data_IF_003847163313
#
_entry.id   IF_003847163313
#
_cell.length_a   1.000
_cell.length_b   1.000
_cell.length_c   1.000
_cell.angle_alpha   90.00
_cell.angle_beta   90.00
_cell.angle_gamma   90.00
#
_symmetry.space_group_name_H-M   'P 1'
#
loop_
_entity.id
_entity.type
_entity.pdbx_description
1 polymer ?
#
# COMPACT_ATOMS: atom_id res chain seq x y z
N UNK A 1 21.15 -0.55 30.94
CA UNK A 1 19.87 -0.55 30.69
C UNK A 1 18.99 -1.57 30.48
N UNK A 2 18.63 -2.65 30.90
CA UNK A 2 17.94 -3.56 30.23
C UNK A 2 16.29 -2.83 30.65
N UNK A 3 15.88 -2.47 28.93
CA UNK A 3 14.53 -2.09 28.25
C UNK A 3 13.41 -2.34 29.62
N UNK A 4 12.68 -1.08 29.96
CA UNK A 4 11.87 -1.37 30.58
C UNK A 4 10.58 -1.92 29.97
N UNK A 5 9.96 -3.25 30.28
CA UNK A 5 9.14 -3.83 29.54
C UNK A 5 7.80 -3.43 29.97
N UNK A 6 6.96 -2.71 29.52
CA UNK A 6 5.61 -2.38 30.06
C UNK A 6 5.22 -3.15 29.90
N UNK A 7 4.41 -3.56 31.09
CA UNK A 7 3.46 -4.64 31.34
C UNK A 7 2.04 -4.31 31.56
N UNK A 8 0.48 -5.10 31.35
CA UNK A 8 -0.60 -4.77 31.62
C UNK A 8 -0.99 -4.72 32.98
N UNK A 9 0.12 -5.13 33.92
CA UNK A 9 -0.54 -4.47 35.15
C UNK A 9 0.08 -2.70 35.49
N UNK A 10 1.20 -2.30 34.76
CA UNK A 10 1.34 -1.03 34.94
C UNK A 10 0.20 -0.35 34.68
N UNK A 11 -0.73 -0.39 33.90
CA UNK A 11 -2.03 0.35 33.58
C UNK A 11 -2.43 0.37 35.15
N UNK A 12 -2.79 -0.80 36.18
CA UNK A 12 -3.15 -0.59 37.69
C UNK A 12 -2.57 0.83 38.53
N UNK A 13 -1.96 1.51 37.92
CA UNK A 13 -0.94 2.23 39.22
C UNK A 13 -1.32 3.64 38.18
N UNK A 14 -2.35 3.66 36.74
CA UNK A 14 -2.59 4.83 36.84
C UNK A 14 -4.33 5.46 37.23
N UNK A 15 -3.68 6.91 37.29
CA UNK A 15 -5.19 7.41 37.87
C UNK A 15 -5.21 8.57 37.00
N UNK A 16 -6.82 8.60 36.92
CA UNK A 16 -7.28 10.06 36.34
C UNK A 16 -8.20 11.11 37.10
N UNK A 17 -7.94 12.20 36.70
CA UNK A 17 -8.52 13.02 38.09
C UNK A 17 -9.78 13.31 37.10
N UNK A 18 -10.95 13.35 38.37
CA UNK A 18 -12.14 13.59 38.19
C UNK A 18 -12.71 15.02 38.08
N UNK A 19 -13.42 15.44 37.46
CA UNK A 19 -14.46 16.60 37.16
C UNK A 19 -14.37 17.60 38.86
N UNK A 20 -14.38 16.85 39.89
CA UNK A 20 -14.49 16.37 41.21
C UNK A 20 -13.18 17.06 42.24
N UNK A 21 -11.75 16.84 41.09
CA UNK A 21 -10.91 16.85 41.64
C UNK A 21 -10.45 15.45 42.24
N UNK A 22 -10.80 14.50 42.42
CA UNK A 22 -10.88 12.90 43.28
C UNK A 22 -9.96 12.33 41.83
N UNK A 23 -8.66 11.85 42.26
CA UNK A 23 -8.35 10.39 41.81
C UNK A 23 -8.98 9.41 41.07
N UNK A 24 -8.88 8.86 40.32
CA UNK A 24 -10.02 7.49 39.98
C UNK A 24 -8.98 6.40 39.19
N UNK A 25 -9.17 5.32 39.88
CA UNK A 25 -7.86 4.24 39.54
C UNK A 25 -8.68 4.00 37.59
N UNK A 26 -7.49 3.64 36.66
CA UNK A 26 -8.12 3.90 35.05
C UNK A 26 -8.84 2.82 35.44
N UNK A 27 -8.68 1.49 35.61
CA UNK A 27 -9.12 -0.06 35.70
C UNK A 27 -10.68 -0.03 36.22
N UNK A 28 -11.36 1.26 36.93
CA UNK A 28 -12.55 1.63 37.25
C UNK A 28 -13.01 2.13 36.22
N UNK A 29 -12.91 2.94 35.25
CA UNK A 29 -12.85 3.53 34.12
C UNK A 29 -12.99 2.91 32.69
N UNK A 30 -12.23 1.88 32.61
CA UNK A 30 -11.39 1.38 31.30
C UNK A 30 -11.39 0.48 31.27
N UNK A 31 -11.27 -0.77 30.13
CA UNK A 31 -10.97 -2.18 30.39
C UNK A 31 -9.90 -1.92 28.58
N UNK A 32 -8.46 -2.73 29.45
CA UNK A 32 -7.32 -2.43 28.62
C UNK A 32 -7.68 -4.15 27.99
N UNK A 33 -7.10 -4.15 26.81
CA UNK A 33 -6.75 -5.21 25.70
C UNK A 33 -6.10 -5.23 24.89
N UNK A 34 -5.17 -6.38 24.92
CA UNK A 34 -4.17 -6.37 23.64
C UNK A 34 -4.73 -6.79 22.49
N UNK A 35 -4.62 -5.84 21.52
CA UNK A 35 -5.81 -6.83 20.32
C UNK A 35 -4.74 -6.43 19.04
N UNK A 36 -4.58 -7.46 18.22
CA UNK A 36 -3.61 -7.61 17.13
C UNK A 36 -3.89 -6.14 15.81
N UNK A 37 -3.02 -5.45 15.57
CA UNK A 37 -3.06 -4.58 14.88
C UNK A 37 -2.05 -4.23 13.86
N UNK A 38 -2.48 -3.85 12.48
CA UNK A 38 -1.34 -4.02 11.59
C UNK A 38 -0.46 -2.43 11.86
N UNK A 39 0.81 -3.19 11.98
CA UNK A 39 1.98 -2.58 12.17
C UNK A 39 2.11 -1.10 11.28
N UNK A 40 1.55 -0.95 9.94
CA UNK A 40 1.50 0.11 9.05
C UNK A 40 0.39 -0.53 8.34
N UNK A 41 -0.17 0.74 8.30
CA UNK A 41 -1.01 1.11 6.76
C UNK A 41 -0.47 1.74 5.66
N UNK A 42 -0.02 0.94 4.53
CA UNK A 42 0.23 1.58 3.21
C UNK A 42 -0.69 2.18 2.39
N UNK A 43 -0.15 3.22 1.73
CA UNK A 43 -1.27 3.50 0.58
C UNK A 43 -0.59 4.19 -0.54
N UNK A 44 -0.74 4.07 -1.75
CA UNK A 44 -0.55 4.08 -3.03
C UNK A 44 -1.32 5.58 -3.25
N UNK A 45 -1.57 6.63 -4.24
CA UNK A 45 -2.38 7.56 -4.39
C UNK A 45 -3.90 7.45 -3.82
N UNK A 46 -3.57 7.49 -2.43
CA UNK A 46 -4.31 7.92 -1.36
C UNK A 46 -5.21 6.79 -0.99
N UNK A 47 -5.32 5.88 -1.66
CA UNK A 47 -5.94 4.55 -1.84
C UNK A 47 -5.41 3.30 -1.06
N UNK A 48 -5.78 2.34 0.03
CA UNK A 48 -4.98 1.46 1.04
C UNK A 48 -4.55 0.30 0.03
N UNK A 49 -3.37 0.21 -0.02
CA UNK A 49 -2.93 -1.02 -0.58
C UNK A 49 -1.73 -2.11 -0.04
N UNK A 50 -1.59 -2.89 -0.49
CA UNK A 50 -0.75 -4.10 -0.35
C UNK A 50 -0.06 -4.12 -1.71
N UNK A 51 1.28 -3.94 -1.52
CA UNK A 51 2.45 -3.85 -2.09
C UNK A 51 2.84 -5.74 -2.24
N UNK A 52 2.96 -6.16 -3.58
CA UNK A 52 3.50 -7.40 -4.09
C UNK A 52 4.46 -7.15 -5.22
N UNK A 53 5.47 -7.81 -4.23
CA UNK A 53 6.93 -7.50 -4.92
C UNK A 53 7.47 -8.40 -5.81
N UNK A 54 7.93 -8.51 -7.05
CA UNK A 54 8.53 -9.81 -7.65
C UNK A 54 9.74 -9.42 -8.78
N UNK A 55 10.78 -9.89 -9.18
CA UNK A 55 11.51 -9.90 -9.62
C UNK A 55 11.73 -10.63 -10.96
N UNK A 56 11.98 -10.55 -12.27
CA UNK A 56 11.95 -11.83 -13.33
C UNK A 56 13.20 -12.65 -13.09
N UNK A 57 12.91 -13.49 -13.93
CA UNK A 57 13.84 -14.50 -13.28
C UNK A 57 14.85 -14.55 -14.67
N UNK A 58 15.91 -15.04 -14.52
CA UNK A 58 16.74 -15.09 -15.85
C UNK A 58 16.06 -15.27 -17.08
N UNK A 59 16.42 -14.79 -18.34
CA UNK A 59 15.90 -15.23 -19.14
C UNK A 59 14.50 -15.32 -19.42
N UNK A 60 13.65 -14.70 -18.39
CA UNK A 60 12.32 -13.87 -19.66
C UNK A 60 12.07 -12.51 -19.57
N UNK A 61 11.21 -12.14 -19.85
CA UNK A 61 11.36 -10.61 -20.67
C UNK A 61 10.15 -10.52 -19.56
N UNK A 62 10.13 -9.07 -19.68
CA UNK A 62 8.63 -8.18 -19.07
C UNK A 62 7.68 -9.03 -19.72
N UNK A 63 7.25 -8.71 -20.79
CA UNK A 63 5.99 -8.85 -21.59
C UNK A 63 5.71 -10.22 -21.61
N UNK A 64 6.40 -11.26 -21.69
CA UNK A 64 6.29 -13.01 -21.42
C UNK A 64 5.51 -12.95 -19.99
N UNK A 65 5.79 -12.51 -18.79
CA UNK A 65 5.19 -12.88 -17.77
C UNK A 65 4.00 -11.80 -17.19
N UNK A 66 3.77 -10.78 -17.78
CA UNK A 66 2.94 -10.03 -17.49
C UNK A 66 1.45 -10.14 -18.30
N UNK A 67 1.87 -11.13 -19.40
CA UNK A 67 0.44 -11.15 -20.25
C UNK A 67 -0.19 -11.91 -19.96
N UNK A 68 0.48 -12.97 -19.42
CA UNK A 68 -0.36 -14.11 -18.97
C UNK A 68 -0.71 -13.87 -17.73
N UNK A 69 -0.11 -13.23 -16.84
CA UNK A 69 -0.47 -12.74 -15.45
C UNK A 69 -1.80 -11.85 -15.32
N UNK A 70 -1.50 -11.01 -16.22
CA UNK A 70 -2.88 -10.08 -16.39
C UNK A 70 -3.97 -10.49 -16.86
N UNK A 71 -3.62 -11.82 -17.95
CA UNK A 71 -4.92 -12.55 -18.23
C UNK A 71 -5.58 -13.43 -17.01
N UNK A 72 -4.69 -13.81 -16.27
CA UNK A 72 -5.23 -14.78 -15.02
C UNK A 72 -5.82 -13.72 -14.08
N UNK A 73 -5.41 -12.64 -13.45
CA UNK A 73 -5.66 -11.43 -12.64
C UNK A 73 -7.27 -11.07 -13.38
N UNK A 74 -7.05 -10.52 -14.87
CA UNK A 74 -8.81 -9.90 -15.08
C UNK A 74 -9.47 -11.23 -14.87
N UNK A 75 -9.59 -12.55 -14.90
CA UNK A 75 -10.49 -13.18 -14.16
C UNK A 75 -10.70 -13.76 -13.33
N UNK A 76 -9.82 -13.01 -12.01
CA UNK A 76 -10.29 -13.15 -10.73
C UNK A 76 -11.29 -11.72 -10.71
N UNK A 77 -12.77 -12.63 -9.82
CA UNK A 77 -13.84 -11.96 -9.04
C UNK A 77 -13.13 -11.10 -7.96
N UNK A 78 -12.62 -10.02 -8.15
CA UNK A 78 -12.51 -8.81 -7.21
C UNK A 78 -13.71 -8.58 -5.95
N UNK A 79 -13.52 -8.76 -4.64
CA UNK A 79 -14.65 -8.33 -3.90
C UNK A 79 -14.92 -6.36 -4.20
N UNK A 80 -16.08 -6.23 -4.06
CA UNK A 80 -16.39 -4.75 -4.63
C UNK A 80 -15.54 -3.62 -3.58
N UNK A 81 -15.27 -2.86 -4.29
CA UNK A 81 -13.93 -1.74 -4.21
C UNK A 81 -12.59 -2.54 -3.86
N UNK A 82 -12.05 -3.25 -4.65
CA UNK A 82 -10.82 -4.16 -5.05
C UNK A 82 -10.13 -4.11 -6.19
N UNK A 83 -9.50 -3.50 -6.59
CA UNK A 83 -8.83 -3.59 -7.91
C UNK A 83 -7.23 -3.83 -7.54
N UNK A 84 -6.43 -4.34 -8.64
CA UNK A 84 -4.97 -3.97 -8.83
C UNK A 84 -4.97 -3.33 -10.21
N UNK A 85 -3.14 -2.62 -9.50
CA UNK A 85 -2.62 -2.59 -10.63
C UNK A 85 -1.24 -2.96 -10.96
N UNK A 86 -0.46 -2.43 -11.80
CA UNK A 86 0.69 -3.06 -12.57
C UNK A 86 1.41 -1.62 -11.82
N UNK A 87 2.71 -1.61 -10.88
CA UNK A 87 3.82 -0.46 -11.26
C UNK A 87 5.28 -0.53 -11.29
N UNK A 88 5.65 0.09 -11.22
CA UNK A 88 6.93 0.16 -11.59
C UNK A 88 7.81 -0.15 -12.82
N UNK A 89 8.49 -1.02 -13.39
CA UNK A 89 8.83 -1.27 -14.87
C UNK A 89 7.97 -0.99 -16.00
N UNK A 90 6.63 -1.94 -15.16
CA UNK A 90 5.61 -1.58 -16.53
C UNK A 90 4.97 -0.15 -16.63
N UNK A 91 5.04 0.51 -15.85
CA UNK A 91 4.20 2.02 -15.28
C UNK A 91 5.02 2.85 -16.09
N UNK A 92 6.60 2.49 -16.04
CA UNK A 92 7.66 2.94 -16.65
C UNK A 92 7.71 3.15 -18.21
N UNK A 93 7.64 2.34 -18.44
CA UNK A 93 7.05 1.61 -19.92
C UNK A 93 6.07 2.36 -20.64
N UNK A 94 4.89 2.12 -19.92
CA UNK A 94 3.55 2.87 -20.50
C UNK A 94 3.72 4.18 -20.79
N UNK A 95 4.08 5.59 -19.64
CA UNK A 95 4.30 6.47 -19.45
C UNK A 95 5.00 7.07 -20.59
N UNK A 96 6.34 6.06 -20.89
CA UNK A 96 7.37 6.51 -22.09
C UNK A 96 6.81 6.34 -23.57
N UNK A 97 6.09 5.21 -23.40
CA UNK A 97 5.42 4.75 -24.61
C UNK A 97 4.16 5.70 -24.84
N UNK A 98 3.65 6.32 -24.45
CA UNK A 98 2.63 7.24 -24.79
C UNK A 98 3.09 8.46 -25.30
N UNK A 99 3.83 9.09 -24.67
CA UNK A 99 4.46 9.87 -25.13
C UNK A 99 5.37 10.17 -26.78
N UNK A 100 6.48 8.91 -26.98
CA UNK A 100 6.64 8.59 -27.79
C UNK A 100 5.88 8.61 -29.38
N UNK A 101 5.07 7.68 -29.38
CA UNK A 101 4.34 7.43 -30.45
C UNK A 101 3.70 8.81 -30.37
N UNK A 102 3.25 10.07 -30.10
CA UNK A 102 2.86 11.12 -30.40
C UNK A 102 3.49 11.82 -31.08
N UNK A 103 5.13 11.49 -30.37
CA UNK A 103 6.44 12.55 -30.75
C UNK A 103 6.61 11.65 -32.56
N UNK A 104 6.49 10.23 -32.63
CA UNK A 104 6.36 9.85 -34.03
C UNK A 104 5.39 10.03 -34.97
N UNK A 105 4.40 10.31 -34.66
CA UNK A 105 3.33 10.93 -35.24
C UNK A 105 3.55 12.43 -36.14
N UNK A 106 3.81 13.36 -34.87
CA UNK A 106 4.64 15.03 -34.94
C UNK A 106 5.36 14.79 -35.86
N UNK A 107 6.66 13.80 -35.63
CA UNK A 107 7.33 14.00 -37.04
C UNK A 107 7.56 13.43 -38.16
N UNK A 108 6.76 12.38 -38.36
CA UNK A 108 5.66 12.06 -39.91
C UNK A 108 5.52 13.19 -40.03
N UNK A 109 4.27 14.00 -39.37
CA UNK A 109 3.64 14.87 -40.02
C UNK A 109 4.47 16.36 -40.65
N UNK A 110 5.41 16.83 -39.90
CA UNK A 110 6.33 17.50 -40.37
C UNK A 110 7.02 17.19 -41.38
N UNK A 111 7.77 15.44 -41.67
CA UNK A 111 8.81 15.80 -42.58
C UNK A 111 7.74 15.03 -43.86
N UNK A 112 6.64 14.68 -43.78
CA UNK A 112 5.74 15.11 -45.30
C UNK A 112 4.91 16.03 -45.29
N UNK A 113 4.98 16.72 -44.66
CA UNK A 113 4.62 18.35 -44.54
C UNK A 113 5.35 19.40 -44.78
N UNK A 114 6.66 18.98 -45.27
CA UNK A 114 7.64 19.93 -45.75
C UNK A 114 7.48 19.03 -46.82
#
# INVERSE_FOLDING_TARGET
DEQARFRMEDFDRVTVQSATGRFIPLKQLASIEFREAPSRITHLDAERTATVLADLANGYTLDEVIAPLQAELDGIDWAPGYSYTFKGDLENRNESFGGMGIASLMALLLILGV
#
